data_IF_354636827046
#
_entry.id   IF_354636827046
#
_cell.length_a   1.000
_cell.length_b   1.000
_cell.length_c   1.000
_cell.angle_alpha   90.00
_cell.angle_beta   90.00
_cell.angle_gamma   90.00
#
_symmetry.space_group_name_H-M   'P 1'
#
loop_
_entity.id
_entity.type
_entity.pdbx_description
1 polymer ?
#
# COMPACT_ATOMS: atom_id res chain seq x y z
N UNK A 1 42.33 3.77 -42.93
CA UNK A 1 41.45 5.11 -42.23
C UNK A 1 39.84 4.90 -42.26
N UNK A 2 39.01 5.08 -41.58
CA UNK A 2 37.57 4.77 -41.10
C UNK A 2 37.17 6.17 -41.28
N UNK A 3 36.54 7.18 -42.68
CA UNK A 3 36.55 8.34 -42.97
C UNK A 3 35.82 8.73 -41.68
N UNK A 4 36.06 9.98 -41.18
CA UNK A 4 35.63 10.59 -39.78
C UNK A 4 34.38 10.84 -39.54
N UNK A 5 33.53 10.91 -40.52
CA UNK A 5 31.86 10.60 -41.00
C UNK A 5 31.33 9.24 -40.69
N UNK A 6 31.77 8.45 -40.82
CA UNK A 6 31.39 6.58 -40.50
C UNK A 6 31.68 6.63 -38.94
N UNK A 7 32.48 6.90 -38.29
CA UNK A 7 32.40 7.23 -36.92
C UNK A 7 31.47 7.96 -36.66
N UNK A 8 30.87 9.42 -36.92
CA UNK A 8 30.15 9.90 -36.28
C UNK A 8 28.87 9.27 -36.68
N UNK A 9 28.56 8.96 -37.64
CA UNK A 9 27.31 7.78 -38.33
C UNK A 9 27.06 6.64 -37.07
N UNK A 10 28.26 5.78 -36.96
CA UNK A 10 28.77 5.35 -35.93
C UNK A 10 27.64 5.58 -34.63
N UNK A 11 28.08 6.28 -33.87
CA UNK A 11 28.03 6.99 -32.96
C UNK A 11 26.48 7.28 -33.04
N UNK A 12 26.24 7.91 -33.55
CA UNK A 12 24.69 8.00 -34.09
C UNK A 12 23.77 7.25 -33.78
N UNK A 13 24.24 6.15 -34.47
CA UNK A 13 23.36 4.86 -34.86
C UNK A 13 23.19 4.47 -33.19
N UNK A 14 24.55 4.25 -32.21
CA UNK A 14 24.71 3.91 -30.84
C UNK A 14 23.93 4.77 -30.12
N UNK A 15 23.84 6.20 -30.31
CA UNK A 15 23.04 6.68 -29.13
C UNK A 15 21.18 6.67 -29.55
N UNK A 16 21.10 6.26 -30.70
CA UNK A 16 19.91 5.56 -31.48
C UNK A 16 19.10 4.52 -30.60
N UNK A 17 20.08 3.86 -30.57
CA UNK A 17 20.00 1.86 -30.16
C UNK A 17 20.18 2.31 -28.27
N UNK A 18 21.02 2.81 -27.70
CA UNK A 18 20.86 3.59 -26.56
C UNK A 18 19.42 4.46 -26.24
N UNK A 19 18.38 3.45 -26.65
CA UNK A 19 17.26 4.40 -26.73
C UNK A 19 17.30 5.33 -25.44
N UNK A 20 16.69 6.86 -25.07
CA UNK A 20 16.54 7.67 -24.79
C UNK A 20 15.88 7.31 -23.67
N UNK A 21 16.38 7.18 -22.28
CA UNK A 21 15.88 6.30 -21.38
C UNK A 21 14.61 7.38 -21.32
N UNK A 22 13.37 7.36 -21.01
CA UNK A 22 12.58 8.27 -20.90
C UNK A 22 12.81 8.28 -19.31
N UNK A 23 13.61 9.75 -19.08
CA UNK A 23 14.14 9.94 -17.26
C UNK A 23 12.92 10.94 -16.98
N UNK A 24 11.25 9.98 -16.84
CA UNK A 24 10.67 10.68 -16.04
C UNK A 24 10.28 11.03 -14.78
N UNK A 25 10.02 12.03 -13.97
CA UNK A 25 9.69 12.53 -12.54
C UNK A 25 8.24 11.79 -11.94
N UNK A 26 8.51 11.14 -11.03
CA UNK A 26 7.45 10.24 -10.20
C UNK A 26 7.10 10.47 -9.14
N UNK A 27 6.20 11.47 -9.09
CA UNK A 27 5.55 11.78 -7.47
C UNK A 27 4.93 10.97 -6.61
N UNK A 28 5.30 10.29 -5.08
CA UNK A 28 4.57 9.32 -4.76
C UNK A 28 4.01 9.61 -3.37
N UNK A 29 2.58 9.49 -3.47
CA UNK A 29 1.94 9.42 -2.23
C UNK A 29 1.46 7.78 -1.47
N UNK A 30 2.56 7.64 -0.82
CA UNK A 30 2.44 6.27 -0.17
C UNK A 30 1.88 6.16 0.88
N UNK A 31 1.59 4.61 1.43
CA UNK A 31 0.74 4.13 2.52
C UNK A 31 1.91 3.43 3.24
N UNK A 32 1.96 3.51 4.46
CA UNK A 32 3.53 3.26 5.70
C UNK A 32 3.18 1.63 5.45
N UNK A 33 4.16 0.70 6.37
CA UNK A 33 4.40 -0.64 6.87
C UNK A 33 3.88 -1.30 5.33
N UNK A 34 3.38 -2.59 5.03
CA UNK A 34 3.31 -3.60 4.26
C UNK A 34 2.94 -3.07 2.74
N UNK A 35 2.30 -1.94 2.73
CA UNK A 35 1.87 -1.16 1.47
C UNK A 35 2.87 -0.61 0.81
N UNK A 36 4.04 0.38 1.85
CA UNK A 36 5.64 0.74 1.39
C UNK A 36 6.48 -0.18 1.42
N UNK A 37 6.55 -1.18 1.91
CA UNK A 37 7.55 -2.38 1.46
C UNK A 37 6.92 -2.77 -0.06
N UNK A 38 5.98 -2.91 -0.17
CA UNK A 38 5.43 -3.61 -1.56
C UNK A 38 6.08 -2.42 -3.05
N UNK A 39 5.81 -1.10 -1.96
CA UNK A 39 5.69 -0.11 -3.34
C UNK A 39 7.53 0.37 -3.11
N UNK A 40 8.12 -0.20 -2.41
CA UNK A 40 9.44 0.38 -2.30
C UNK A 40 9.88 -0.14 -3.94
N UNK A 41 10.11 -1.44 -3.70
CA UNK A 41 11.05 -2.16 -4.80
C UNK A 41 10.76 -1.70 -6.07
N UNK A 42 9.27 -1.20 -6.70
CA UNK A 42 8.70 -0.77 -7.59
C UNK A 42 9.39 0.76 -7.97
N UNK A 43 9.54 1.40 -6.78
CA UNK A 43 10.24 2.85 -6.69
C UNK A 43 11.83 2.76 -7.20
N UNK A 44 12.50 1.95 -6.42
CA UNK A 44 13.69 1.49 -6.61
C UNK A 44 14.44 1.46 -7.87
N UNK A 45 13.53 0.22 -8.72
CA UNK A 45 13.49 -0.06 -9.60
C UNK A 45 13.76 0.94 -10.88
N UNK A 46 12.60 2.20 -10.54
CA UNK A 46 12.27 3.04 -11.61
C UNK A 46 13.25 4.12 -11.54
N UNK A 47 14.26 4.44 -10.10
CA UNK A 47 15.31 4.94 -10.08
C UNK A 47 16.18 4.01 -10.98
N UNK A 48 16.47 2.87 -10.44
CA UNK A 48 17.34 1.90 -11.32
C UNK A 48 17.11 2.30 -12.95
N UNK A 49 16.17 2.51 -13.59
CA UNK A 49 15.96 2.70 -14.93
C UNK A 49 16.15 4.70 -15.62
N UNK A 50 16.41 4.99 -14.00
CA UNK A 50 16.70 6.60 -14.41
C UNK A 50 15.79 7.50 -14.31
N UNK A 51 14.44 7.13 -13.47
CA UNK A 51 13.36 7.92 -13.52
C UNK A 51 13.97 8.47 -12.01
N UNK A 52 13.36 10.14 -11.83
CA UNK A 52 13.25 11.47 -10.72
C UNK A 52 12.44 11.00 -10.00
N UNK A 53 12.74 9.93 -8.50
CA UNK A 53 11.47 9.40 -7.82
C UNK A 53 11.50 10.38 -6.89
N UNK A 54 10.54 11.22 -6.23
CA UNK A 54 9.98 11.69 -4.84
C UNK A 54 9.03 11.46 -3.69
N UNK A 55 9.17 10.77 -3.09
CA UNK A 55 7.99 10.61 -2.17
C UNK A 55 7.48 12.01 -0.83
N UNK A 56 6.16 11.84 -1.14
CA UNK A 56 5.78 12.33 -0.08
C UNK A 56 5.90 11.60 1.40
N UNK A 57 6.30 12.20 2.27
CA UNK A 57 6.39 11.24 3.55
C UNK A 57 5.70 12.21 4.82
N UNK A 58 4.92 11.58 5.62
CA UNK A 58 4.65 11.93 6.34
C UNK A 58 5.83 11.86 7.64
N UNK A 59 5.98 13.02 8.89
CA UNK A 59 7.03 12.96 9.82
C UNK A 59 6.65 11.84 10.77
N UNK A 60 5.44 11.40 10.66
CA UNK A 60 4.85 10.65 11.55
C UNK A 60 5.36 8.95 11.16
N UNK A 61 5.85 8.91 9.71
CA UNK A 61 6.21 7.76 9.05
C UNK A 61 6.84 6.25 9.92
N UNK A 62 6.57 5.04 10.12
CA UNK A 62 6.90 3.97 10.82
C UNK A 62 8.42 3.65 10.20
N UNK A 63 8.05 3.02 8.85
CA UNK A 63 9.35 2.29 8.43
C UNK A 63 9.59 2.79 7.44
N UNK A 64 9.45 3.97 6.88
CA UNK A 64 9.96 4.51 5.76
C UNK A 64 10.55 5.57 6.44
N UNK A 65 12.67 5.56 6.24
CA UNK A 65 13.44 5.76 6.92
C UNK A 65 14.10 6.93 5.82
N UNK A 66 13.18 8.38 6.39
CA UNK A 66 13.63 9.43 5.20
C UNK A 66 15.39 9.56 5.30
N UNK A 67 15.93 9.34 6.47
CA UNK A 67 16.93 9.93 6.94
C UNK A 67 18.00 9.44 6.83
N UNK A 68 18.12 8.00 6.35
CA UNK A 68 19.01 7.13 5.60
C UNK A 68 19.70 7.41 4.18
N UNK A 69 20.89 7.60 3.37
CA UNK A 69 20.98 7.40 2.24
C UNK A 69 20.24 6.71 1.37
N UNK A 70 19.18 7.18 0.23
CA UNK A 70 18.28 6.99 -0.88
C UNK A 70 18.52 6.92 -1.64
N UNK A 71 18.26 6.19 -3.24
CA UNK A 71 18.30 6.70 -4.12
C UNK A 71 16.72 7.87 -4.65
N UNK A 72 15.72 7.02 -3.90
CA UNK A 72 14.42 8.07 -3.74
C UNK A 72 14.99 9.34 -3.03
N UNK A 73 14.21 10.41 -3.56
CA UNK A 73 13.91 11.75 -2.84
C UNK A 73 12.99 11.40 -2.14
N UNK A 74 12.82 12.33 -0.72
CA UNK A 74 12.08 12.34 0.34
C UNK A 74 11.40 14.05 0.25
N UNK A 75 10.49 14.37 0.24
CA UNK A 75 9.72 15.41 0.67
C UNK A 75 8.58 15.51 2.16
N UNK A 76 9.63 15.91 2.92
CA UNK A 76 8.54 16.02 4.13
C UNK A 76 7.29 16.74 4.16
N UNK A 77 6.18 16.33 4.41
CA UNK A 77 5.25 16.92 4.88
C UNK A 77 5.27 17.73 5.95
N UNK A 78 4.92 19.40 5.78
CA UNK A 78 4.86 20.31 7.14
C UNK A 78 3.97 20.34 8.17
N UNK A 79 4.01 18.89 8.79
CA UNK A 79 3.08 19.27 9.70
C UNK A 79 3.80 18.81 11.23
N UNK A 80 3.50 19.35 12.40
CA UNK A 80 3.79 18.83 13.59
C UNK A 80 3.62 17.14 13.69
N UNK A 81 4.95 17.02 14.09
CA UNK A 81 5.16 15.38 14.38
C UNK A 81 4.47 15.11 15.77
N UNK A 82 3.49 13.74 15.28
CA UNK A 82 2.94 13.41 16.37
C UNK A 82 2.87 12.03 16.67
N UNK A 83 4.55 11.52 16.82
CA UNK A 83 4.54 9.83 16.46
C UNK A 83 3.84 9.07 17.87
N UNK A 84 3.49 9.30 19.08
CA UNK A 84 2.85 8.57 20.17
C UNK A 84 1.23 8.62 20.05
N UNK A 85 0.25 9.98 18.81
CA UNK A 85 -0.60 9.72 18.43
C UNK A 85 -0.65 8.38 17.12
N UNK A 86 0.19 8.42 16.16
CA UNK A 86 0.01 7.94 15.42
C UNK A 86 0.47 6.54 15.75
N UNK A 87 1.84 5.74 16.49
CA UNK A 87 1.65 4.45 17.11
C UNK A 87 0.69 4.17 17.96
N UNK A 88 -0.24 4.90 18.87
CA UNK A 88 -1.51 4.63 19.58
C UNK A 88 -2.66 4.27 18.52
N UNK A 89 -2.98 5.01 17.37
CA UNK A 89 -3.62 4.83 16.17
C UNK A 89 -2.98 2.93 15.53
N UNK A 90 -2.31 3.16 15.08
CA UNK A 90 -1.61 1.73 14.84
C UNK A 90 -2.20 0.58 15.94
N UNK A 91 -1.74 0.53 17.13
CA UNK A 91 -2.22 -0.10 18.48
C UNK A 91 -3.86 -0.46 18.65
N UNK A 92 -4.57 1.33 18.29
CA UNK A 92 -6.19 0.73 18.41
C UNK A 92 -6.56 0.25 17.25
N UNK A 93 -5.90 0.08 15.96
CA UNK A 93 -5.85 -0.39 14.75
C UNK A 93 -6.08 -2.05 15.23
N UNK A 94 -4.64 -2.35 15.44
CA UNK A 94 -4.40 -3.59 15.55
C UNK A 94 -4.88 -4.72 16.55
N UNK A 95 -5.39 -3.60 17.99
CA UNK A 95 -6.44 -4.25 18.80
C UNK A 95 -7.92 -4.42 18.72
N UNK A 96 -8.67 -3.50 17.50
CA UNK A 96 -10.27 -4.02 16.71
C UNK A 96 -9.77 -4.97 15.59
N UNK A 97 -8.62 -5.29 15.21
CA UNK A 97 -8.38 -6.23 13.97
C UNK A 97 -8.20 -7.55 15.31
N UNK A 98 -7.61 -7.97 15.80
CA UNK A 98 -7.49 -8.91 16.45
C UNK A 98 -8.28 -9.66 17.77
N UNK A 99 -8.15 -8.57 18.06
CA UNK A 99 -9.03 -8.82 19.89
C UNK A 99 -10.77 -8.46 19.67
N UNK A 100 -11.10 -7.19 18.92
CA UNK A 100 -12.42 -6.73 19.33
C UNK A 100 -13.12 -7.58 18.09
N UNK A 101 -12.96 -7.42 16.46
CA UNK A 101 -13.77 -7.60 15.39
C UNK A 101 -13.73 -9.45 14.73
N UNK A 102 -12.70 -10.53 15.51
CA UNK A 102 -13.34 -11.56 15.65
C UNK A 102 -14.05 -12.30 16.85
N UNK A 103 -14.70 -11.47 18.02
CA UNK A 103 -15.40 -11.92 18.77
C UNK A 103 -17.10 -11.10 18.15
N UNK A 104 -16.87 -10.32 17.40
CA UNK A 104 -18.40 -9.90 16.78
C UNK A 104 -18.90 -10.80 15.52
N UNK A 105 -20.46 -10.43 15.36
CA UNK A 105 -20.83 -10.82 14.06
C UNK A 105 -20.17 -10.30 13.48
N UNK A 106 -19.96 -10.53 11.76
CA UNK A 106 -19.43 -9.90 10.53
C UNK A 106 -20.13 -8.23 10.36
N UNK A 107 -21.30 -8.05 10.81
CA UNK A 107 -21.93 -6.71 10.82
C UNK A 107 -20.91 -5.83 12.05
N UNK A 108 -20.89 -6.13 13.27
CA UNK A 108 -20.36 -5.24 14.14
C UNK A 108 -19.31 -5.40 13.71
N UNK A 109 -18.38 -6.29 13.43
CA UNK A 109 -16.86 -5.98 12.94
C UNK A 109 -16.81 -4.90 11.78
N UNK A 110 -18.03 -5.03 10.51
CA UNK A 110 -17.46 -3.76 9.80
C UNK A 110 -17.74 -2.31 10.43
N UNK A 111 -18.90 -2.86 10.99
CA UNK A 111 -19.36 -1.00 11.92
C UNK A 111 -18.47 -0.85 12.33
N UNK A 112 -16.91 -1.50 13.25
CA UNK A 112 -16.16 -1.37 14.63
C UNK A 112 -14.81 -0.79 13.31
N UNK A 113 -14.75 -1.36 12.18
CA UNK A 113 -13.68 -1.08 11.28
C UNK A 113 -13.97 0.17 10.60
N UNK A 114 -15.52 0.64 10.23
CA UNK A 114 -15.90 2.04 9.99
C UNK A 114 -15.78 2.60 11.03
N UNK A 115 -16.02 2.44 12.05
CA UNK A 115 -15.36 3.47 13.31
C UNK A 115 -14.39 4.08 13.49
N UNK A 116 -13.45 3.30 13.27
CA UNK A 116 -12.15 2.98 13.77
C UNK A 116 -11.94 4.30 11.98
N UNK A 117 -11.81 3.81 11.15
CA UNK A 117 -11.83 4.98 10.04
C UNK A 117 -12.10 5.87 10.13
N UNK A 118 -13.50 6.52 10.70
CA UNK A 118 -13.88 7.54 10.80
C UNK A 118 -12.95 8.32 12.06
N UNK A 119 -12.52 8.23 12.84
CA UNK A 119 -11.63 8.37 14.02
C UNK A 119 -10.63 8.79 13.50
N UNK A 120 -9.94 7.93 12.48
CA UNK A 120 -8.29 8.66 11.78
C UNK A 120 -8.97 9.50 10.72
N UNK A 121 -10.17 9.86 9.77
CA UNK A 121 -10.24 10.66 9.06
C UNK A 121 -9.49 11.46 9.37
N UNK A 122 -9.67 12.63 10.62
CA UNK A 122 -9.28 14.13 10.94
C UNK A 122 -7.73 13.65 10.73
N UNK A 123 -7.50 12.54 11.08
CA UNK A 123 -5.54 13.00 10.87
C UNK A 123 -5.25 12.87 9.37
N UNK A 124 -5.71 12.13 8.95
CA UNK A 124 -5.49 11.79 7.41
C UNK A 124 -6.12 13.38 6.38
N UNK A 125 -7.04 13.61 6.55
CA UNK A 125 -7.38 15.39 6.48
C UNK A 125 -6.44 16.45 6.67
N UNK A 126 -5.65 16.27 8.20
CA UNK A 126 -4.76 16.67 8.49
C UNK A 126 -3.55 17.03 7.34
N UNK A 127 -3.40 15.60 7.10
CA UNK A 127 -2.18 15.52 6.59
C UNK A 127 -2.36 16.05 5.19
N UNK A 128 -3.46 15.96 4.75
CA UNK A 128 -3.63 16.42 3.30
C UNK A 128 -3.95 18.12 3.09
N UNK A 129 -4.56 18.65 4.50
CA UNK A 129 -4.67 20.09 4.76
C UNK A 129 -2.86 20.54 4.15
N UNK A 130 -2.18 19.86 5.08
CA UNK A 130 -0.88 20.14 5.19
C UNK A 130 0.52 20.68 3.76
N UNK A 131 -0.50 19.36 3.09
CA UNK A 131 0.60 19.93 1.65
C UNK A 131 -0.72 20.87 0.36
N UNK A 132 -1.75 20.59 0.31
CA UNK A 132 -2.32 21.26 -0.36
C UNK A 132 -2.62 22.98 0.19
N UNK A 133 -2.88 23.34 1.51
CA UNK A 133 -2.63 24.67 1.70
C UNK A 133 -1.55 25.25 2.17
N UNK A 134 -0.19 24.16 2.14
CA UNK A 134 0.85 24.90 1.78
C UNK A 134 1.42 25.17 1.09
N UNK A 135 1.50 26.87 0.53
CA UNK A 135 1.90 27.66 -0.62
C UNK A 135 3.14 27.34 -0.95
N UNK A 136 3.87 26.70 -0.17
CA UNK A 136 5.42 27.18 -0.89
C UNK A 136 5.70 25.59 -1.14
N UNK A 137 5.16 24.41 0.02
CA UNK A 137 5.36 23.00 -1.02
C UNK A 137 4.43 22.81 -2.40
N UNK A 138 3.06 23.50 -2.33
CA UNK A 138 2.56 23.39 -3.37
C UNK A 138 3.17 23.71 -4.94
N UNK A 139 3.94 25.14 -4.66
CA UNK A 139 4.02 25.94 -5.43
C UNK A 139 5.49 24.70 -6.34
N UNK A 140 6.59 24.53 -4.94
CA UNK A 140 7.21 23.59 -5.19
C UNK A 140 7.16 22.17 -6.14
N UNK A 141 6.15 21.68 -5.86
CA UNK A 141 5.47 20.24 -6.51
C UNK A 141 4.97 20.81 -8.21
N UNK A 142 4.45 21.82 -7.81
CA UNK A 142 3.79 22.37 -9.23
C UNK A 142 4.97 22.76 -10.61
N UNK A 143 6.56 23.35 -9.68
CA UNK A 143 7.75 23.82 -10.24
C UNK A 143 8.60 22.65 -10.79
N UNK A 144 8.25 21.38 -9.77
CA UNK A 144 9.29 20.20 -10.38
C UNK A 144 8.65 19.34 -11.90
N UNK A 145 7.10 19.99 -12.42
CA UNK A 145 6.67 19.07 -13.17
C UNK A 145 6.69 17.65 -13.66
N UNK A 146 6.16 16.92 -12.72
CA UNK A 146 6.14 15.53 -12.39
C UNK A 146 5.49 14.97 -13.58
N UNK A 147 5.64 14.01 -14.11
CA UNK A 147 5.39 13.52 -15.33
C UNK A 147 3.92 12.47 -15.04
N UNK A 148 4.27 11.52 -13.98
CA UNK A 148 3.16 10.93 -13.20
C UNK A 148 3.10 10.68 -11.53
N UNK A 149 1.99 10.37 -10.88
CA UNK A 149 2.12 10.06 -9.74
C UNK A 149 1.48 8.74 -9.33
N UNK A 150 2.09 7.98 -8.33
CA UNK A 150 2.03 6.49 -7.71
C UNK A 150 1.19 7.34 -6.46
N UNK A 151 0.05 6.86 -6.32
CA UNK A 151 -0.67 6.72 -5.07
C UNK A 151 -0.82 5.65 -4.56
N UNK A 152 -0.97 5.36 -3.15
CA UNK A 152 -1.84 4.24 -2.46
C UNK A 152 -2.97 4.67 -2.40
N UNK A 153 -4.09 4.09 -2.36
CA UNK A 153 -5.21 4.69 -2.33
C UNK A 153 -6.25 4.13 -1.20
N UNK A 154 -4.92 3.74 -0.04
CA UNK A 154 -5.44 3.94 1.24
C UNK A 154 -5.56 4.97 1.99
N UNK A 155 -4.58 5.88 1.63
CA UNK A 155 -4.38 6.97 2.30
C UNK A 155 -4.89 7.98 1.04
N UNK A 156 -6.41 8.80 1.57
CA UNK A 156 -7.00 9.65 0.88
C UNK A 156 -6.25 10.81 0.46
N UNK A 157 -6.85 11.94 -0.27
CA UNK A 157 -5.78 12.86 -0.76
C UNK A 157 -5.23 12.92 -2.11
N UNK A 158 -4.81 11.37 -2.70
CA UNK A 158 -3.80 12.01 -3.71
C UNK A 158 -4.20 11.81 -4.66
N UNK A 159 -5.92 11.70 -5.14
CA UNK A 159 -6.33 11.75 -6.66
C UNK A 159 -6.21 13.57 -6.37
N UNK A 160 -6.45 14.19 -5.22
CA UNK A 160 -6.32 15.70 -5.19
C UNK A 160 -5.43 16.48 -5.83
N UNK A 161 -4.49 16.27 -4.67
CA UNK A 161 -3.03 16.15 -5.38
C UNK A 161 -2.91 16.38 -6.81
N UNK A 162 -3.09 15.00 -7.24
CA UNK A 162 -2.28 14.70 -8.50
C UNK A 162 -3.49 15.83 -9.59
N UNK A 163 -4.98 16.20 -9.04
CA UNK A 163 -5.44 17.15 -10.11
C UNK A 163 -5.27 18.51 -9.89
N UNK A 164 -4.99 18.74 -8.72
CA UNK A 164 -3.92 20.52 -8.26
C UNK A 164 -2.86 20.56 -9.20
N UNK A 165 -2.23 19.33 -9.44
CA UNK A 165 -0.73 19.30 -9.75
C UNK A 165 -0.84 19.31 -11.57
N UNK A 166 -2.59 18.97 -11.89
CA UNK A 166 -2.23 18.40 -13.38
C UNK A 166 -1.74 17.17 -14.06
N UNK A 167 -1.26 15.88 -12.85
CA UNK A 167 -0.46 14.68 -13.50
C UNK A 167 -1.48 13.91 -13.16
N UNK A 168 -0.98 12.87 -14.29
CA UNK A 168 -2.08 11.93 -14.28
C UNK A 168 -1.66 11.03 -13.52
N UNK A 169 -1.85 9.87 -12.77
CA UNK A 169 -1.91 8.99 -11.65
C UNK A 169 -2.22 7.40 -12.10
N UNK A 170 -1.14 6.71 -11.23
CA UNK A 170 -1.51 5.44 -11.19
C UNK A 170 -1.91 4.70 -9.65
N UNK A 171 -2.54 4.00 -9.41
CA UNK A 171 -3.22 3.34 -7.94
C UNK A 171 -1.96 2.48 -8.04
N UNK A 172 -1.38 2.24 -6.71
CA UNK A 172 -0.27 1.10 -6.22
C UNK A 172 -0.66 -0.09 -6.11
N UNK A 173 -2.30 0.10 -5.49
CA UNK A 173 -3.23 -1.27 -4.50
C UNK A 173 -4.19 -1.38 -5.55
N UNK A 174 -4.70 -2.79 -5.95
CA UNK A 174 -5.79 -3.22 -6.14
C UNK A 174 -7.13 -3.72 -5.42
N UNK A 175 -6.58 -3.44 -4.38
CA UNK A 175 -7.41 -3.99 -3.41
C UNK A 175 -8.05 -3.04 -2.82
N UNK A 176 -9.67 -2.65 -2.88
CA UNK A 176 -10.88 -1.69 -1.88
C UNK A 176 -11.41 -2.60 -0.89
N UNK A 177 -11.93 -1.99 0.13
CA UNK A 177 -13.07 -2.69 1.08
C UNK A 177 -14.14 -2.80 0.25
N UNK A 178 -14.83 -4.10 0.05
CA UNK A 178 -15.89 -4.81 -0.37
C UNK A 178 -15.74 -4.99 -2.24
N UNK A 179 -14.41 -4.58 -2.64
CA UNK A 179 -14.37 -4.23 -4.26
C UNK A 179 -14.81 -3.76 -4.53
N UNK A 180 -15.40 -2.62 -3.96
CA UNK A 180 -16.35 -1.60 -4.52
C UNK A 180 -15.04 -0.42 -5.71
N UNK A 181 -13.92 0.26 -5.81
CA UNK A 181 -13.88 0.64 -6.95
C UNK A 181 -13.14 -0.50 -8.20
N UNK A 182 -12.79 -1.89 -7.68
CA UNK A 182 -12.56 -2.84 -8.71
C UNK A 182 -14.05 -2.74 -9.60
N UNK A 183 -14.95 -3.22 -8.91
CA UNK A 183 -16.19 -3.39 -9.37
C UNK A 183 -16.58 -2.08 -10.45
N UNK A 184 -16.52 -0.37 -9.95
CA UNK A 184 -17.76 0.13 -10.27
C UNK A 184 -16.53 1.49 -11.15
N UNK A 185 -14.86 1.39 -10.23
CA UNK A 185 -14.35 2.52 -11.44
C UNK A 185 -13.39 0.72 -12.52
N UNK A 186 -12.90 -0.13 -12.24
CA UNK A 186 -12.23 -0.86 -12.99
C UNK A 186 -13.08 -1.73 -13.93
N UNK A 187 -14.37 -1.51 -13.40
CA UNK A 187 -15.13 -2.23 -14.07
C UNK A 187 -15.04 -3.88 -14.41
N UNK A 188 -14.64 -4.66 -13.23
CA UNK A 188 -14.25 -5.75 -13.02
C UNK A 188 -15.74 -6.67 -12.43
N UNK A 189 -15.48 -7.70 -12.75
CA UNK A 189 -16.66 -8.76 -12.44
C UNK A 189 -16.54 -9.09 -11.04
N UNK A 190 -17.03 -9.20 -10.14
CA UNK A 190 -16.99 -9.63 -8.60
C UNK A 190 -18.38 -10.69 -8.76
N UNK A 191 -17.59 -11.57 -9.20
CA UNK A 191 -18.77 -13.02 -8.70
C UNK A 191 -18.62 -14.08 -7.09
N UNK A 192 -19.82 -12.92 -6.71
CA UNK A 192 -19.61 -12.95 -5.07
C UNK A 192 -19.99 -14.74 -4.74
N UNK A 193 -20.43 -15.74 -5.65
CA UNK A 193 -20.11 -16.98 -5.30
C UNK A 193 -19.04 -18.00 -5.52
N UNK A 194 -18.10 -17.28 -5.79
CA UNK A 194 -16.82 -18.12 -5.71
C UNK A 194 -15.45 -17.09 -5.26
N UNK A 195 -15.79 -15.88 -5.41
CA UNK A 195 -14.22 -14.63 -5.05
C UNK A 195 -15.08 -14.19 -3.56
N UNK A 196 -14.66 -14.54 -2.73
CA UNK A 196 -14.29 -13.42 -1.94
C UNK A 196 -14.22 -11.84 -1.44
N UNK A 197 -15.42 -11.22 -1.11
CA UNK A 197 -15.04 -10.12 -0.49
C UNK A 197 -13.91 -9.59 -0.20
N UNK A 198 -12.72 -8.66 -0.46
CA UNK A 198 -11.86 -7.87 0.26
C UNK A 198 -12.16 -7.87 1.97
N UNK A 199 -11.47 -8.34 3.05
CA UNK A 199 -11.53 -7.94 4.33
C UNK A 199 -13.17 -9.22 4.77
N UNK A 200 -13.53 -10.33 4.27
CA UNK A 200 -14.35 -10.82 4.46
C UNK A 200 -13.94 -12.12 5.39
N UNK A 201 -13.02 -12.67 5.32
CA UNK A 201 -11.70 -13.84 6.09
C UNK A 201 -12.50 -14.99 5.36
N UNK A 202 -12.90 -14.58 4.16
CA UNK A 202 -13.33 -15.92 3.58
C UNK A 202 -12.36 -16.28 2.71
N UNK A 203 -12.64 -17.44 2.07
CA UNK A 203 -11.58 -18.43 1.16
C UNK A 203 -12.19 -18.68 -0.67
N UNK A 204 -11.67 -18.67 -1.65
CA UNK A 204 -12.07 -19.33 -2.67
C UNK A 204 -13.24 -19.88 -2.34
N UNK A 205 -13.01 -21.19 -1.52
CA UNK A 205 -13.90 -22.16 -1.45
C UNK A 205 -15.43 -22.23 0.10
N UNK A 206 -15.89 -21.27 -0.37
CA UNK A 206 -17.45 -21.26 0.31
C UNK A 206 -18.31 -22.19 0.11
N UNK A 207 -18.59 -22.77 1.29
CA UNK A 207 -19.79 -23.47 1.25
C UNK A 207 -21.37 -22.02 1.11
N UNK A 208 -22.31 -22.89 1.40
CA UNK A 208 -23.87 -22.02 0.50
C UNK A 208 -24.05 -20.55 1.59
N UNK A 209 -23.36 -20.90 3.02
CA UNK A 209 -23.80 -20.01 4.05
C UNK A 209 -22.97 -18.81 4.28
N UNK A 210 -21.03 -18.88 3.80
CA UNK A 210 -20.45 -18.43 3.54
C UNK A 210 -20.45 -18.02 2.07
N UNK A 211 -21.17 -18.36 1.15
CA UNK A 211 -21.56 -17.55 0.03
C UNK A 211 -22.90 -16.77 0.12
N UNK A 212 -23.55 -16.46 0.99
CA UNK A 212 -24.42 -15.86 1.74
C UNK A 212 -24.10 -14.85 2.06
N UNK A 213 -23.30 -14.69 3.52
CA UNK A 213 -22.71 -14.11 4.12
C UNK A 213 -21.65 -12.71 3.11
N UNK A 214 -20.78 -13.59 2.36
CA UNK A 214 -19.95 -13.29 1.01
C UNK A 214 -20.65 -11.78 0.32
N UNK A 215 -22.18 -12.08 -0.11
CA UNK A 215 -22.95 -11.40 -0.42
C UNK A 215 -23.23 -10.25 -0.05
N UNK A 216 -23.38 -10.43 1.36
CA UNK A 216 -24.39 -9.63 2.37
C UNK A 216 -22.89 -8.39 2.41
N UNK A 217 -21.93 -8.79 3.05
CA UNK A 217 -20.86 -8.17 3.49
C UNK A 217 -20.68 -7.30 2.09
N UNK A 218 -20.61 -7.82 1.13
CA UNK A 218 -20.56 -7.33 -0.16
C UNK A 218 -21.83 -5.56 -0.53
N UNK A 219 -22.89 -6.13 -0.26
CA UNK A 219 -23.97 -4.89 0.13
C UNK A 219 -23.90 -4.68 1.26
N UNK A 220 -23.04 -4.91 2.16
CA UNK A 220 -22.65 -3.82 3.22
C UNK A 220 -21.68 -2.88 3.14
N UNK A 221 -20.77 -3.30 2.24
CA UNK A 221 -19.05 -2.44 1.87
C UNK A 221 -19.69 -1.96 1.34
N UNK A 222 -20.85 -1.77 -0.21
CA UNK A 222 -21.17 -0.94 -0.89
C UNK A 222 -21.96 -0.07 -0.98
N UNK A 223 -23.07 -0.11 0.41
CA UNK A 223 -24.21 0.77 0.50
C UNK A 223 -23.50 1.69 2.16
N UNK A 224 -23.39 1.01 2.74
CA UNK A 224 -23.30 1.76 4.10
C UNK A 224 -21.84 2.19 4.81
N UNK A 225 -20.84 1.87 4.15
CA UNK A 225 -19.76 2.00 4.33
C UNK A 225 -19.19 3.52 3.78
N UNK A 226 -19.47 3.57 2.45
CA UNK A 226 -19.40 4.91 1.69
C UNK A 226 -19.68 5.99 2.47
N UNK A 227 -20.96 5.63 2.90
CA UNK A 227 -22.15 6.87 3.15
C UNK A 227 -21.84 7.93 4.16
N UNK A 228 -20.49 7.41 4.95
CA UNK A 228 -20.13 8.53 6.10
C UNK A 228 -18.77 8.92 5.71
N UNK A 229 -17.99 8.23 5.07
CA UNK A 229 -16.69 8.74 5.00
C UNK A 229 -16.72 9.80 3.63
N UNK A 230 -17.44 9.55 3.21
CA UNK A 230 -18.08 10.55 1.88
C UNK A 230 -18.83 12.22 1.88
N UNK A 231 -18.88 12.06 3.16
CA UNK A 231 -19.58 13.26 3.25
C UNK A 231 -18.36 14.78 3.48
N UNK A 232 -17.59 14.16 4.19
CA UNK A 232 -15.92 14.61 5.16
C UNK A 232 -15.29 14.83 3.72
N UNK A 233 -14.81 14.07 3.23
CA UNK A 233 -13.80 14.53 1.92
C UNK A 233 -14.27 14.98 0.85
N UNK A 234 -15.83 14.76 0.34
CA UNK A 234 -16.21 15.94 -0.50
C UNK A 234 -16.42 17.20 -0.18
N UNK A 235 -16.81 17.41 1.07
CA UNK A 235 -16.66 18.56 1.22
C UNK A 235 -15.49 19.45 1.66
N UNK A 236 -14.84 18.38 1.91
CA UNK A 236 -12.91 19.12 2.24
C UNK A 236 -12.59 19.11 0.81
N UNK A 237 -12.66 18.37 -0.53
CA UNK A 237 -12.55 18.40 -1.83
C UNK A 237 -13.17 19.80 -2.32
N UNK A 238 -14.50 20.05 -2.35
CA UNK A 238 -14.59 20.94 -2.87
C UNK A 238 -14.47 22.58 -2.35
N UNK A 239 -14.17 22.31 -0.71
CA UNK A 239 -13.43 23.47 -0.51
C UNK A 239 -12.08 24.07 -0.97
N UNK A 240 -11.33 22.64 -0.98
CA UNK A 240 -10.08 22.65 -1.79
C UNK A 240 -9.61 23.18 -2.73
N UNK A 241 -10.61 22.76 -3.56
CA UNK A 241 -10.66 23.13 -5.24
C UNK A 241 -11.08 24.93 -5.43
N UNK A 242 -12.53 24.93 -4.45
CA UNK A 242 -12.12 26.38 -4.56
C UNK A 242 -11.15 27.52 -4.05
N UNK A 243 -10.80 26.89 -3.18
CA UNK A 243 -9.61 27.24 -2.44
C UNK A 243 -8.68 27.84 -3.75
N UNK A 244 -8.25 26.96 -4.34
CA UNK A 244 -7.07 26.81 -5.24
C UNK A 244 -7.82 27.63 -6.40
N UNK A 245 -8.87 28.11 -6.81
CA UNK A 245 -9.50 29.59 -7.50
C UNK A 245 -9.81 28.03 -8.76
N UNK A 246 -11.36 28.15 -9.45
CA UNK A 246 -11.88 27.82 -10.40
C UNK A 246 -11.24 28.17 -11.62
N UNK A 247 -10.47 26.75 -11.80
CA UNK A 247 -9.37 25.77 -13.00
C UNK A 247 -10.54 24.87 -13.47
N UNK A 248 -11.67 24.94 -13.89
CA UNK A 248 -12.53 24.24 -14.22
C UNK A 248 -12.04 22.87 -14.15
N UNK A 249 -11.97 22.11 -12.57
CA UNK A 249 -12.31 21.26 -12.19
C UNK A 249 -13.90 20.66 -11.78
N UNK A 250 -14.09 19.89 -12.34
CA UNK A 250 -15.66 19.69 -12.39
C UNK A 250 -15.07 17.71 -11.80
N UNK A 251 -15.21 17.53 -10.04
CA UNK A 251 -14.71 16.35 -9.97
C UNK A 251 -16.57 15.96 -9.54
N UNK A 252 -16.55 14.94 -10.41
CA UNK A 252 -18.21 13.97 -10.12
C UNK A 252 -17.62 12.72 -9.32
N UNK A 253 -17.93 12.77 -8.02
CA UNK A 253 -17.82 11.59 -7.34
C UNK A 253 -19.36 11.05 -7.12
N UNK A 254 -19.58 10.58 -8.24
CA UNK A 254 -21.01 9.70 -8.49
C UNK A 254 -20.95 8.22 -7.57
N UNK A 255 -21.28 8.13 -6.53
CA UNK A 255 -21.29 6.67 -6.29
C UNK A 255 -22.49 5.93 -6.77
N UNK A 256 -22.45 5.90 -8.07
CA UNK A 256 -22.78 4.51 -8.72
C UNK A 256 -24.44 4.47 -8.82
N UNK A 257 -25.21 5.78 -8.52
CA UNK A 257 -26.74 5.40 -8.95
C UNK A 257 -27.90 6.83 -9.02
N UNK A 258 -26.57 7.93 -9.62
CA UNK A 258 -26.91 9.23 -10.85
C UNK A 258 -26.22 9.44 -11.93
N UNK A 259 -26.19 9.54 -13.04
CA UNK A 259 -25.75 10.13 -13.92
C UNK A 259 -24.03 9.15 -14.25
N UNK A 260 -24.37 9.03 -15.51
CA UNK A 260 -23.49 9.04 -16.83
C UNK A 260 -22.86 9.83 -17.53
N UNK A 261 -21.74 9.47 -17.34
CA UNK A 261 -20.54 10.14 -18.04
C UNK A 261 -19.55 10.71 -17.63
N UNK A 262 -18.34 10.09 -17.28
CA UNK A 262 -16.98 10.12 -17.29
C UNK A 262 -16.32 9.04 -17.82
N UNK A 263 -15.99 8.71 -18.94
CA UNK A 263 -14.74 7.25 -19.02
C UNK A 263 -13.80 7.23 -18.45
N UNK A 264 -13.72 7.33 -17.33
CA UNK A 264 -12.04 6.99 -16.83
C UNK A 264 -11.82 5.82 -17.05
N UNK A 265 -11.56 4.75 -18.04
CA UNK A 265 -11.23 3.54 -17.84
C UNK A 265 -9.55 3.72 -17.32
N UNK A 266 -9.90 3.13 -15.73
CA UNK A 266 -8.37 2.57 -14.94
C UNK A 266 -7.63 1.32 -16.43
N UNK A 267 -6.83 1.83 -16.51
CA UNK A 267 -5.78 -0.08 -17.50
C UNK A 267 -4.98 0.08 -16.02
N UNK A 268 -5.62 -1.77 -15.92
CA UNK A 268 -5.19 -2.50 -14.89
C UNK A 268 -4.33 -3.13 -15.18
N UNK A 269 -3.15 -3.24 -15.07
CA UNK A 269 -2.14 -3.91 -15.37
C UNK A 269 -2.10 -5.23 -13.79
N UNK A 270 -1.73 -6.38 -14.19
CA UNK A 270 -1.89 -6.71 -12.94
C UNK A 270 0.25 -7.41 -12.78
N UNK A 271 0.60 -6.51 -12.13
CA UNK A 271 1.79 -6.92 -11.69
C UNK A 271 2.12 -7.56 -10.26
N UNK A 272 2.21 -8.94 -10.45
CA UNK A 272 2.50 -9.88 -9.16
C UNK A 272 3.44 -10.13 -9.19
N UNK A 273 4.22 -10.56 -7.61
CA UNK A 273 5.27 -11.68 -7.49
C UNK A 273 6.75 -10.51 -7.55
N UNK A 274 6.01 -9.05 -6.95
CA UNK A 274 6.96 -8.42 -7.11
C UNK A 274 8.06 -8.32 -6.09
N UNK A 275 7.73 -8.75 -4.99
CA UNK A 275 8.51 -9.26 -3.37
C UNK A 275 9.93 -10.34 -3.75
N UNK A 276 9.71 -10.97 -4.86
CA UNK A 276 10.88 -12.21 -5.08
C UNK A 276 11.80 -11.91 -5.23
N UNK A 277 12.74 -11.35 -4.40
CA UNK A 277 14.59 -11.24 -4.57
C UNK A 277 15.43 -11.36 -3.74
N UNK A 278 15.99 -12.99 -4.26
CA UNK A 278 17.05 -13.68 -3.39
C UNK A 278 17.53 -12.66 -2.36
N UNK A 279 18.11 -12.98 -0.83
CA UNK A 279 19.14 -12.20 -0.37
C UNK A 279 19.88 -12.86 0.62
N UNK A 280 18.92 -14.40 0.71
CA UNK A 280 19.44 -15.36 2.22
C UNK A 280 19.73 -16.66 1.42
N UNK A 281 20.83 -16.80 0.90
CA UNK A 281 21.25 -18.23 0.62
C UNK A 281 21.90 -18.79 1.62
N UNK A 282 23.17 -18.22 2.36
CA UNK A 282 23.55 -18.64 3.46
C UNK A 282 23.19 -19.41 4.59
N UNK A 283 22.09 -19.16 5.28
CA UNK A 283 21.43 -19.54 6.40
C UNK A 283 20.57 -20.61 6.51
N UNK A 284 19.82 -20.62 5.14
CA UNK A 284 19.23 -22.05 4.61
C UNK A 284 20.04 -23.38 4.27
N UNK A 285 21.41 -23.18 3.50
CA UNK A 285 22.29 -24.10 3.71
C UNK A 285 22.56 -24.16 5.36
N UNK A 286 23.19 -23.46 6.20
CA UNK A 286 23.53 -24.23 7.43
C UNK A 286 22.55 -24.84 8.27
N UNK A 287 20.85 -24.86 8.19
CA UNK A 287 20.74 -25.91 8.66
C UNK A 287 20.51 -27.47 8.69
N UNK A 288 20.71 -27.67 7.35
CA UNK A 288 20.94 -29.77 7.12
C UNK A 288 20.01 -29.99 6.85
N UNK A 289 19.27 -31.37 7.11
CA UNK A 289 18.16 -31.98 6.52
C UNK A 289 17.21 -31.94 7.57
N UNK A 290 17.10 -30.71 8.41
CA UNK A 290 16.07 -30.65 9.61
C UNK A 290 14.88 -29.78 9.14
N UNK A 291 13.88 -30.42 9.37
CA UNK A 291 12.43 -29.16 9.11
C UNK A 291 12.74 -28.38 10.23
N UNK A 292 12.28 -27.45 9.38
CA UNK A 292 12.47 -25.49 9.92
C UNK A 292 11.09 -25.20 9.84
N UNK A 293 10.33 -24.79 10.83
CA UNK A 293 9.19 -23.90 10.62
C UNK A 293 9.67 -22.18 10.85
N UNK A 294 8.99 -21.36 10.27
CA UNK A 294 8.90 -20.31 10.05
C UNK A 294 7.46 -19.67 10.79
N UNK A 295 7.66 -18.50 10.80
CA UNK A 295 6.03 -17.94 11.81
C UNK A 295 6.33 -16.35 11.83
N UNK A 296 5.74 -15.99 11.50
CA UNK A 296 5.78 -14.07 10.86
C UNK A 296 4.66 -13.36 11.29
N UNK A 297 4.05 -12.33 12.12
CA UNK A 297 2.88 -11.72 12.04
C UNK A 297 2.70 -10.19 11.38
N UNK A 298 3.35 -10.11 10.32
CA UNK A 298 3.61 -9.25 9.33
C UNK A 298 4.15 -7.92 9.94
N UNK A 299 4.07 -6.86 9.32
CA UNK A 299 4.95 -5.48 9.55
C UNK A 299 4.36 -4.29 10.55
N UNK A 300 2.84 -5.01 10.88
CA UNK A 300 2.62 -4.35 12.24
C UNK A 300 2.79 -4.20 13.94
N UNK A 301 2.41 -5.78 13.68
CA UNK A 301 2.59 -6.50 15.20
C UNK A 301 3.80 -6.72 15.73
N UNK A 302 3.91 -5.49 16.75
CA UNK A 302 4.95 -5.64 17.69
C UNK A 302 5.38 -6.22 18.55
N UNK A 303 3.83 -6.69 19.68
CA UNK A 303 3.84 -7.46 20.44
C UNK A 303 2.78 -8.72 20.64
N UNK A 304 3.13 -9.47 21.11
CA UNK A 304 2.00 -10.78 21.48
C UNK A 304 1.57 -10.38 23.00
N UNK A 305 0.23 -10.77 23.83
CA UNK A 305 -0.06 -10.47 24.67
C UNK A 305 0.35 -12.33 24.97
N UNK A 306 0.72 -12.47 26.56
CA UNK A 306 1.11 -13.90 27.00
C UNK A 306 0.05 -14.46 27.32
N UNK A 307 -1.03 -14.02 27.10
CA UNK A 307 -2.35 -15.17 26.94
C UNK A 307 -2.82 -16.19 25.09
N UNK A 308 -1.76 -15.91 24.73
CA UNK A 308 -2.02 -17.04 23.52
C UNK A 308 -0.76 -17.59 23.21
N UNK A 309 -0.64 -18.72 24.05
CA UNK A 309 0.67 -19.63 23.89
C UNK A 309 0.48 -19.81 22.31
N UNK A 310 1.63 -19.19 21.67
CA UNK A 310 2.31 -20.11 20.34
C UNK A 310 3.15 -21.66 20.37
N UNK A 311 2.50 -22.70 20.07
CA UNK A 311 2.87 -23.96 20.67
C UNK A 311 3.45 -23.95 19.35
N UNK A 312 4.19 -23.51 18.20
CA UNK A 312 5.07 -23.51 17.30
C UNK A 312 6.85 -24.94 17.61
N UNK A 313 6.89 -25.72 17.14
CA UNK A 313 8.35 -26.01 17.02
C UNK A 313 9.28 -25.03 16.68
N UNK A 314 9.09 -23.78 15.84
CA UNK A 314 9.64 -22.75 15.76
C UNK A 314 9.24 -21.29 15.67
N UNK A 315 8.38 -20.79 16.85
CA UNK A 315 8.01 -19.40 16.36
C UNK A 315 9.61 -17.98 16.29
N UNK A 316 9.28 -17.47 14.78
CA UNK A 316 9.81 -15.97 14.58
C UNK A 316 9.07 -14.99 15.41
N UNK A 317 9.56 -14.22 16.22
CA UNK A 317 8.71 -13.06 16.82
C UNK A 317 9.53 -11.69 17.41
N UNK A 318 8.90 -11.03 16.84
CA UNK A 318 9.57 -9.28 17.22
C UNK A 318 9.13 -8.95 18.50
N UNK A 319 9.79 -8.90 18.97
CA UNK A 319 9.36 -8.83 20.52
C UNK A 319 10.19 -8.91 22.12
N UNK A 320 9.99 -9.01 22.87
CA UNK A 320 10.40 -9.41 23.80
C UNK A 320 10.21 -11.05 24.15
N UNK A 321 11.59 -12.10 24.50
CA UNK A 321 11.44 -13.78 23.68
C UNK A 321 10.55 -14.22 25.04
N UNK A 322 8.90 -14.69 24.54
CA UNK A 322 8.36 -15.44 25.67
C UNK A 322 9.29 -16.88 26.24
N UNK A 323 8.75 -16.56 27.92
CA UNK A 323 9.18 -17.70 28.50
C UNK A 323 9.31 -18.97 27.96
N UNK A 324 7.98 -19.39 27.25
CA UNK A 324 7.69 -20.56 26.81
C UNK A 324 8.45 -21.25 24.96
N UNK A 325 9.43 -20.32 25.08
CA UNK A 325 9.95 -20.93 23.84
C UNK A 325 11.28 -21.80 23.69
N UNK A 326 11.40 -22.72 22.98
CA UNK A 326 12.10 -24.18 23.55
C UNK A 326 13.78 -23.53 23.38
N UNK A 327 14.64 -24.29 23.28
CA UNK A 327 15.64 -23.99 23.14
C UNK A 327 16.80 -23.60 21.61
N UNK A 328 15.76 -24.40 20.85
CA UNK A 328 15.81 -24.29 19.50
C UNK A 328 15.00 -23.20 17.89
N UNK A 329 14.85 -22.71 19.24
CA UNK A 329 14.40 -21.32 18.64
C UNK A 329 15.43 -20.24 18.41
N UNK A 330 15.05 -19.18 17.52
CA UNK A 330 15.96 -18.07 17.16
C UNK A 330 14.51 -16.95 16.80
N UNK A 331 14.94 -15.87 17.09
CA UNK A 331 13.87 -14.56 16.83
C UNK A 331 15.29 -13.71 16.27
N UNK A 332 14.18 -13.24 14.98
CA UNK A 332 14.80 -11.77 14.27
C UNK A 332 13.87 -10.72 14.10
N UNK A 333 14.76 -9.44 14.29
CA UNK A 333 13.89 -8.46 14.13
C UNK A 333 12.95 -8.19 12.01
N UNK A 334 13.79 -8.79 11.92
CA UNK A 334 13.04 -9.01 10.14
C UNK A 334 13.69 -10.26 9.49
N UNK A 335 12.90 -10.90 8.71
CA UNK A 335 13.29 -12.06 7.97
C UNK A 335 12.68 -11.70 6.14
N UNK A 336 13.57 -11.94 5.56
CA UNK A 336 13.41 -12.16 4.10
C UNK A 336 12.34 -13.31 3.80
N UNK A 337 10.80 -12.98 4.35
CA UNK A 337 10.01 -14.09 3.91
C UNK A 337 9.66 -14.47 2.83
N UNK A 338 10.33 -14.23 1.43
CA UNK A 338 9.72 -14.71 0.34
C UNK A 338 10.79 -15.15 0.10
N UNK A 339 12.18 -15.44 0.19
CA UNK A 339 13.56 -16.24 0.24
C UNK A 339 12.88 -17.50 0.93
N UNK A 340 12.72 -17.31 1.41
CA UNK A 340 12.07 -18.74 2.84
C UNK A 340 10.90 -19.41 2.14
N UNK A 341 10.10 -18.91 1.39
CA UNK A 341 8.89 -19.12 0.70
C UNK A 341 9.45 -19.54 -0.69
N UNK A 342 10.33 -18.59 -1.18
CA UNK A 342 10.13 -19.45 -2.75
C UNK A 342 11.45 -20.48 -3.16
N UNK A 343 11.70 -21.29 -2.05
CA UNK A 343 12.96 -21.93 -2.34
C UNK A 343 11.77 -23.43 -2.24
N UNK A 344 11.57 -23.54 -3.41
CA UNK A 344 11.19 -25.06 -4.24
C UNK A 344 11.82 -25.39 -5.22
N UNK A 345 12.97 -26.40 -4.46
CA UNK A 345 13.47 -27.25 -5.08
C UNK A 345 14.82 -27.99 -4.65
N UNK A 346 14.59 -28.93 -3.96
CA UNK A 346 16.24 -29.76 -3.74
C UNK A 346 16.96 -29.93 -2.12
N UNK A 347 16.33 -30.47 -1.29
CA UNK A 347 16.77 -30.89 -0.17
C UNK A 347 16.11 -29.24 1.17
N UNK A 348 15.18 -29.19 1.24
CA UNK A 348 14.83 -29.01 3.16
C UNK A 348 13.40 -28.73 3.05
N UNK A 349 12.85 -29.69 3.77
CA UNK A 349 11.17 -29.63 4.60
C UNK A 349 11.13 -28.13 5.28
N UNK A 350 11.27 -27.60 4.89
CA UNK A 350 10.62 -25.79 5.62
C UNK A 350 8.87 -25.99 5.73
N UNK A 351 8.26 -25.45 6.25
CA UNK A 351 6.65 -25.31 6.13
C UNK A 351 6.74 -23.77 7.26
N UNK A 352 6.20 -22.73 6.38
CA UNK A 352 5.73 -21.59 6.66
C UNK A 352 4.37 -21.52 7.00
N UNK A 353 3.73 -21.27 8.37
CA UNK A 353 2.65 -20.93 9.09
C UNK A 353 2.20 -19.39 9.31
#
# INVERSE_FOLDING_TARGET
MVAKEWISAIVLLQLCYTGCGLCGKVLVWPCDMSHWLNLKIVLEELTERGHEVTVLVSPESFIIDYSKASTLKFEVVPMPPNREKAEKTLNDFLDVATNVMPTLSVWQSAMKLQEFFLQVTENLKLLCESVIYNQSLMKKLQETKYDVMVIDPVVPCGELIAELLTVPFVYTLRVSIGNTVEKYCGKLPVPLSYVPVALAGLTDRMTFLQRVKNVMFFILSNFWIPQMDTQVWNQFYSEALDYVGKQKFVLIRSIGNFEFLVHTYLILSFVGGLLCKPEMEEFVQSSGERWCWWFSLGSMVKNLTDEKPISLPQPLYKGKKPATLGANTQLYDWIPQNDLLGKTEGKKNCTAE
#
